data_IF_337553081697
#
_entry.id   IF_337553081697
#
_cell.length_a   1.000
_cell.length_b   1.000
_cell.length_c   1.000
_cell.angle_alpha   90.00
_cell.angle_beta   90.00
_cell.angle_gamma   90.00
#
_symmetry.space_group_name_H-M   'P 1'
#
loop_
_entity.id
_entity.type
_entity.pdbx_description
1 polymer ?
#
# COMPACT_ATOMS: atom_id res chain seq x y z
N UNK A 1 -1.48 -10.22 9.79
CA UNK A 1 -1.58 -10.00 7.94
C UNK A 1 -1.06 -8.26 7.69
N UNK A 2 0.10 -8.56 7.14
CA UNK A 2 1.51 -7.69 7.23
C UNK A 2 0.26 -6.46 6.26
N UNK A 3 1.12 -5.22 6.18
CA UNK A 3 0.35 -3.96 5.27
C UNK A 3 0.61 -4.46 3.64
N UNK A 4 1.52 -4.83 3.21
CA UNK A 4 1.76 -5.48 1.98
C UNK A 4 0.67 -6.60 1.69
N UNK A 5 0.36 -7.51 2.27
CA UNK A 5 -0.99 -8.44 2.26
C UNK A 5 -2.22 -8.00 2.17
N UNK A 6 -2.39 -6.68 2.54
CA UNK A 6 -3.37 -6.12 2.66
C UNK A 6 -3.54 -5.08 0.97
N UNK A 7 -2.40 -4.82 0.94
CA UNK A 7 -2.50 -4.24 -0.47
C UNK A 7 -2.53 -5.19 -1.58
N UNK A 8 -2.46 -6.51 -1.55
CA UNK A 8 -2.76 -7.46 -2.59
C UNK A 8 -3.99 -7.44 -2.93
N UNK A 9 -4.83 -7.35 -1.69
CA UNK A 9 -6.20 -7.80 -1.51
C UNK A 9 -7.07 -6.46 -1.70
N UNK A 10 -6.61 -5.32 -1.41
CA UNK A 10 -7.23 -4.22 -2.08
C UNK A 10 -6.96 -3.86 -3.63
N UNK A 11 -5.56 -4.23 -4.06
CA UNK A 11 -5.53 -3.94 -5.48
C UNK A 11 -6.67 -5.63 -5.99
N UNK A 12 -6.87 -6.78 -5.80
CA UNK A 12 -7.82 -8.37 -5.89
C UNK A 12 -9.06 -7.39 -5.95
N UNK A 13 -9.67 -6.46 -5.04
CA UNK A 13 -11.05 -5.92 -5.00
C UNK A 13 -10.91 -5.12 -6.29
N UNK A 14 -10.35 -4.23 -5.91
CA UNK A 14 -10.39 -3.25 -7.62
C UNK A 14 -10.20 -4.09 -8.80
N UNK A 15 -9.91 -5.03 -8.69
CA UNK A 15 -9.72 -5.47 -10.07
C UNK A 15 -10.92 -6.19 -10.86
N UNK A 16 -11.41 -6.83 -9.15
CA UNK A 16 -12.90 -7.65 -9.44
C UNK A 16 -14.08 -6.14 -9.49
N UNK A 17 -13.50 -4.93 -9.58
CA UNK A 17 -14.62 -4.07 -9.76
C UNK A 17 -15.34 -3.40 -8.65
N UNK A 18 -15.00 -4.05 -7.09
CA UNK A 18 -15.28 -3.32 -6.43
C UNK A 18 -15.21 -2.08 -5.98
N UNK A 19 -16.34 -1.32 -5.35
CA UNK A 19 -15.98 0.00 -4.80
C UNK A 19 -15.49 0.04 -3.31
N UNK A 20 -14.75 1.53 -3.21
CA UNK A 20 -14.17 1.42 -1.90
C UNK A 20 -15.45 1.26 -0.72
N UNK A 21 -16.33 1.30 -1.07
CA UNK A 21 -17.28 0.73 0.42
C UNK A 21 -17.33 -0.53 0.57
N UNK A 22 -17.68 -1.44 -0.47
CA UNK A 22 -17.95 -3.04 -0.56
C UNK A 22 -16.54 -3.71 -0.45
N UNK A 23 -14.94 -2.60 -0.70
CA UNK A 23 -14.01 -3.39 -0.46
C UNK A 23 -13.76 -3.49 1.12
N UNK A 24 -14.29 -2.19 1.83
CA UNK A 24 -14.19 -2.02 3.23
C UNK A 24 -14.45 -2.86 4.05
N UNK A 25 -16.14 -3.35 3.39
CA UNK A 25 -16.80 -3.89 4.29
C UNK A 25 -16.62 -5.07 4.14
N UNK A 26 -15.76 -6.03 3.06
CA UNK A 26 -15.87 -7.24 2.85
C UNK A 26 -14.08 -7.44 3.72
N UNK A 27 -13.14 -5.98 3.61
CA UNK A 27 -12.01 -6.60 4.61
C UNK A 27 -12.40 -6.46 6.42
N UNK A 28 -13.55 -5.99 6.57
CA UNK A 28 -13.97 -5.57 7.81
C UNK A 28 -14.64 -7.10 8.28
N UNK A 29 -15.25 -7.71 7.45
CA UNK A 29 -16.06 -8.88 7.47
C UNK A 29 -14.90 -10.15 7.23
N UNK A 30 -13.51 -10.35 7.43
CA UNK A 30 -12.66 -11.03 6.59
C UNK A 30 -11.63 -10.69 7.81
N UNK A 31 -11.07 -9.71 8.81
CA UNK A 31 -10.15 -9.03 8.81
C UNK A 31 -10.47 -8.13 10.43
N UNK A 32 -11.78 -8.25 10.98
CA UNK A 32 -12.32 -7.38 12.13
C UNK A 32 -11.26 -6.96 13.00
N UNK A 33 -10.31 -7.08 12.87
CA UNK A 33 -8.91 -6.32 14.35
C UNK A 33 -7.59 -5.80 13.68
N UNK A 34 -7.44 -6.30 12.34
CA UNK A 34 -6.29 -6.03 11.53
C UNK A 34 -6.48 -5.24 10.41
N UNK A 35 -7.89 -5.03 9.62
CA UNK A 35 -8.53 -4.81 8.53
C UNK A 35 -7.89 -2.76 8.45
N UNK A 36 -7.06 -2.48 7.42
CA UNK A 36 -6.75 -1.58 6.92
C UNK A 36 -7.95 -0.22 6.87
N UNK A 37 -7.62 0.67 7.56
CA UNK A 37 -8.23 1.87 7.34
C UNK A 37 -8.85 2.56 6.34
N UNK A 38 -10.43 3.35 5.88
CA UNK A 38 -11.10 3.67 5.16
C UNK A 38 -10.22 4.78 4.37
N UNK A 39 -9.22 5.47 4.92
CA UNK A 39 -7.70 6.39 4.08
C UNK A 39 -7.65 5.44 3.08
N UNK A 40 -6.56 4.48 4.38
CA UNK A 40 -5.92 3.54 3.26
C UNK A 40 -6.40 2.55 1.78
N UNK A 41 -7.14 2.29 1.86
CA UNK A 41 -8.22 1.52 0.96
C UNK A 41 -8.32 2.98 -0.55
N UNK A 42 -8.67 4.09 0.67
CA UNK A 42 -9.14 5.00 -0.54
C UNK A 42 -8.01 5.36 -1.35
N UNK A 43 -6.59 5.57 -0.62
CA UNK A 43 -5.20 5.90 -1.21
C UNK A 43 -4.67 4.53 -2.41
N UNK A 44 -5.19 3.79 -1.85
CA UNK A 44 -4.19 2.71 -2.97
C UNK A 44 -5.64 2.51 -4.29
N UNK A 45 -6.70 2.58 -3.64
CA UNK A 45 -7.92 2.41 -5.24
C UNK A 45 -7.71 3.62 -6.50
N UNK A 46 -6.96 4.70 -5.31
CA UNK A 46 -6.50 6.30 -6.50
C UNK A 46 -5.36 5.75 -7.05
N UNK A 47 -4.62 5.35 -6.51
CA UNK A 47 -3.28 5.03 -7.11
C UNK A 47 -3.30 3.63 -8.75
N UNK A 48 -4.58 2.48 -7.93
CA UNK A 48 -4.84 1.73 -8.88
C UNK A 48 -5.60 2.12 -10.28
N UNK A 49 -6.37 3.67 -10.21
CA UNK A 49 -7.03 4.56 -11.19
C UNK A 49 -6.36 4.98 -11.68
N UNK A 50 -4.90 5.53 -11.40
CA UNK A 50 -3.84 6.19 -11.87
C UNK A 50 -2.76 5.27 -12.73
N UNK A 51 -3.28 4.24 -12.92
CA UNK A 51 -2.56 3.08 -13.36
C UNK A 51 -1.18 2.56 -12.34
N UNK A 52 -0.84 3.00 -11.51
CA UNK A 52 0.04 2.28 -10.57
C UNK A 52 -0.61 1.18 -10.12
N UNK A 53 -0.30 0.36 -10.42
CA UNK A 53 -0.73 -1.33 -10.11
C UNK A 53 0.30 -1.70 -8.85
N UNK A 54 1.80 -1.23 -8.94
CA UNK A 54 2.67 -1.92 -8.36
C UNK A 54 1.74 -2.05 -6.81
N UNK A 55 1.98 -3.03 -5.94
CA UNK A 55 1.63 -3.33 -4.79
C UNK A 55 2.71 -2.95 -3.62
N UNK A 56 4.03 -2.60 -4.21
CA UNK A 56 5.35 -2.28 -3.39
C UNK A 56 5.40 -0.94 -2.62
N UNK A 57 5.97 -0.35 -1.84
CA UNK A 57 6.41 1.06 -1.73
C UNK A 57 7.05 1.08 -2.42
N UNK A 58 7.00 2.28 -3.09
CA UNK A 58 8.20 3.09 -4.18
C UNK A 58 9.30 3.04 -3.31
N UNK A 59 10.68 3.27 -3.88
CA UNK A 59 11.70 3.36 -2.86
C UNK A 59 11.68 4.63 -2.09
N UNK A 60 11.86 4.82 -0.66
CA UNK A 60 11.86 6.32 -0.50
C UNK A 60 13.14 6.80 -0.90
N UNK A 61 13.22 7.89 -1.61
CA UNK A 61 14.95 8.46 -1.98
C UNK A 61 14.91 9.29 -0.51
N UNK A 62 15.40 8.40 0.00
CA UNK A 62 15.92 8.92 1.46
C UNK A 62 17.36 9.87 0.57
N UNK A 63 17.97 11.00 1.43
CA UNK A 63 19.07 11.37 1.66
C UNK A 63 20.09 11.01 1.58
N UNK A 64 21.03 10.70 0.24
CA UNK A 64 22.36 10.41 0.51
C UNK A 64 23.02 10.21 1.71
N UNK A 65 23.35 9.20 2.45
CA UNK A 65 24.20 9.43 3.32
C UNK A 65 25.77 9.55 2.91
N UNK A 66 25.91 10.53 3.19
CA UNK A 66 27.24 10.76 2.71
C UNK A 66 28.34 9.45 3.55
N UNK A 67 29.21 8.86 3.05
CA UNK A 67 30.02 8.17 3.27
C UNK A 67 31.40 8.90 3.18
N UNK A 68 31.59 9.21 4.90
CA UNK A 68 32.64 9.77 5.13
C UNK A 68 33.65 8.91 4.55
N UNK A 69 34.57 8.92 3.55
CA UNK A 69 35.90 7.82 3.52
C UNK A 69 36.61 8.50 4.11
N UNK A 70 37.14 8.03 5.43
CA UNK A 70 38.54 7.93 5.84
C UNK A 70 39.53 7.45 5.47
N UNK A 71 39.71 8.48 4.32
CA UNK A 71 40.83 7.88 2.90
C UNK A 71 41.69 9.04 3.25
N UNK A 72 42.14 9.83 4.30
CA UNK A 72 43.55 10.30 4.49
C UNK A 72 44.08 11.01 5.66
N UNK A 73 45.41 10.46 5.90
CA UNK A 73 45.88 10.82 7.38
C UNK A 73 46.47 9.66 8.07
#
# INVERSE_FOLDING_TARGET
MDKKEFRVLIKYLFLKGKNTVEAKTWLDAEFPDTAPGKSTIKDWYAKFRRGKMSTEDVERSGRPKEVVTDENI
#
